data_IF_870548517305
#
_entry.id   IF_870548517305
#
_cell.length_a   1.000
_cell.length_b   1.000
_cell.length_c   1.000
_cell.angle_alpha   90.00
_cell.angle_beta   90.00
_cell.angle_gamma   90.00
#
_symmetry.space_group_name_H-M   'P 1'
#
loop_
_entity.id
_entity.type
_entity.pdbx_description
1 polymer ?
#
# COMPACT_ATOMS: atom_id res chain seq x y z
N UNK A 1 -68.79 -33.77 7.18
CA UNK A 1 -67.42 -34.91 7.33
C UNK A 1 -67.08 -34.47 9.34
N UNK A 2 -68.41 -34.71 9.90
CA UNK A 2 -67.94 -34.37 11.41
C UNK A 2 -67.14 -35.24 12.40
N UNK A 3 -66.00 -34.50 12.66
CA UNK A 3 -65.03 -34.98 13.36
C UNK A 3 -65.60 -35.02 14.65
N UNK A 4 -66.03 -36.35 15.32
CA UNK A 4 -65.93 -36.39 16.51
C UNK A 4 -64.86 -36.53 17.51
N UNK A 5 -63.94 -35.68 18.11
CA UNK A 5 -63.11 -36.30 18.88
C UNK A 5 -63.66 -36.64 20.48
N UNK A 6 -63.10 -38.03 20.09
CA UNK A 6 -63.79 -38.56 21.31
C UNK A 6 -62.67 -38.24 22.89
N UNK A 7 -63.27 -37.31 23.54
CA UNK A 7 -62.09 -37.19 24.73
C UNK A 7 -62.39 -38.52 25.78
N UNK A 8 -61.32 -39.30 25.48
CA UNK A 8 -61.17 -40.63 26.51
C UNK A 8 -60.74 -39.96 27.95
N UNK A 9 -61.96 -39.97 28.71
CA UNK A 9 -62.68 -39.19 30.33
C UNK A 9 -60.89 -39.75 31.08
N UNK A 10 -60.28 -38.50 31.45
CA UNK A 10 -58.85 -38.03 32.18
C UNK A 10 -59.11 -39.15 33.45
N UNK A 11 -60.08 -40.29 33.90
CA UNK A 11 -60.49 -40.38 35.33
C UNK A 11 -59.51 -41.21 35.84
N UNK A 12 -58.48 -41.73 35.47
CA UNK A 12 -57.64 -42.38 35.80
C UNK A 12 -56.30 -42.06 36.52
N UNK A 13 -55.98 -40.59 36.42
CA UNK A 13 -55.24 -39.65 36.57
C UNK A 13 -54.79 -39.66 38.35
N UNK A 14 -54.24 -39.74 38.86
CA UNK A 14 -53.82 -39.61 40.60
C UNK A 14 -53.85 -38.38 41.14
N UNK A 15 -54.66 -37.90 42.03
CA UNK A 15 -55.18 -36.28 42.25
C UNK A 15 -53.99 -35.36 42.40
N UNK A 16 -53.07 -35.52 42.50
CA UNK A 16 -51.85 -34.97 42.19
C UNK A 16 -51.23 -34.50 41.18
N UNK A 17 -51.17 -35.32 40.07
CA UNK A 17 -50.91 -35.05 38.68
C UNK A 17 -52.42 -33.62 37.92
N UNK A 18 -53.57 -34.43 38.39
CA UNK A 18 -54.61 -33.24 38.07
C UNK A 18 -55.05 -31.39 38.57
N UNK A 19 -54.14 -31.63 39.97
CA UNK A 19 -53.97 -30.45 40.61
C UNK A 19 -52.77 -29.83 39.50
N UNK A 20 -51.83 -30.40 38.99
CA UNK A 20 -50.66 -29.69 38.34
C UNK A 20 -50.98 -29.53 37.14
N UNK A 21 -51.67 -30.09 36.42
CA UNK A 21 -52.46 -29.90 35.55
C UNK A 21 -53.06 -28.67 34.91
N UNK A 22 -54.25 -27.99 36.16
CA UNK A 22 -55.09 -27.33 36.04
C UNK A 22 -54.33 -25.33 36.47
N UNK A 23 -53.21 -26.40 37.67
CA UNK A 23 -52.51 -25.26 37.97
C UNK A 23 -51.32 -25.01 36.60
N UNK A 24 -50.98 -25.27 35.64
CA UNK A 24 -50.37 -25.48 34.44
C UNK A 24 -51.44 -24.56 33.92
N UNK A 25 -52.34 -24.94 33.34
CA UNK A 25 -53.50 -24.29 32.24
C UNK A 25 -53.88 -23.04 33.03
N UNK A 26 -54.29 -22.76 34.08
CA UNK A 26 -54.29 -21.16 34.47
C UNK A 26 -52.99 -20.34 34.33
N UNK A 27 -51.92 -20.81 34.62
CA UNK A 27 -50.43 -20.37 34.50
C UNK A 27 -49.71 -20.30 32.98
N UNK A 28 -50.18 -20.90 31.89
CA UNK A 28 -49.99 -21.03 30.91
C UNK A 28 -49.12 -20.02 30.17
N UNK A 29 -49.72 -18.52 30.39
CA UNK A 29 -49.07 -17.62 29.70
C UNK A 29 -48.07 -17.31 30.55
N UNK A 30 -47.51 -17.58 32.05
CA UNK A 30 -46.83 -17.05 32.45
C UNK A 30 -45.74 -18.23 32.43
N UNK A 31 -45.74 -19.62 31.95
CA UNK A 31 -44.93 -20.00 31.65
C UNK A 31 -44.32 -20.29 29.80
N UNK A 32 -45.42 -19.95 29.39
CA UNK A 32 -44.92 -19.27 27.94
C UNK A 32 -44.25 -18.39 28.00
N UNK A 33 -44.32 -17.12 28.74
CA UNK A 33 -43.48 -15.90 28.84
C UNK A 33 -41.95 -16.29 29.14
N UNK A 34 -41.97 -16.92 30.32
CA UNK A 34 -40.76 -17.63 30.71
C UNK A 34 -39.71 -17.99 29.88
N UNK A 35 -40.93 -19.18 29.22
CA UNK A 35 -40.02 -19.75 27.76
C UNK A 35 -39.41 -19.06 26.84
N UNK A 36 -40.30 -17.70 26.53
CA UNK A 36 -39.78 -17.13 25.41
C UNK A 36 -38.54 -16.29 26.18
N UNK A 37 -38.85 -16.13 27.04
CA UNK A 37 -37.37 -15.05 27.74
C UNK A 37 -36.25 -16.08 27.54
N UNK A 38 -36.11 -17.56 28.32
CA UNK A 38 -35.19 -18.14 27.86
C UNK A 38 -34.48 -18.67 26.60
N UNK A 39 -35.99 -18.62 25.48
CA UNK A 39 -35.40 -19.18 24.26
C UNK A 39 -34.55 -17.04 23.61
N UNK A 40 -35.15 -16.23 24.04
CA UNK A 40 -34.73 -15.10 23.41
C UNK A 40 -33.56 -14.89 24.16
N UNK A 41 -32.94 -15.21 25.73
CA UNK A 41 -31.40 -14.96 26.40
C UNK A 41 -30.77 -15.80 25.66
N UNK A 42 -31.09 -17.05 25.21
CA UNK A 42 -30.41 -17.83 24.41
C UNK A 42 -29.87 -17.87 23.24
N UNK A 43 -30.78 -17.12 22.46
CA UNK A 43 -30.56 -16.31 20.92
C UNK A 43 -29.58 -15.64 21.14
N UNK A 44 -29.49 -14.93 22.17
CA UNK A 44 -28.69 -13.28 22.08
C UNK A 44 -27.04 -14.33 22.62
N UNK A 45 -27.18 -14.76 23.42
CA UNK A 45 -25.92 -15.13 23.59
C UNK A 45 -24.97 -16.28 22.73
N UNK A 46 -26.28 -16.76 21.71
CA UNK A 46 -25.61 -17.65 20.61
C UNK A 46 -25.13 -16.29 19.51
N UNK A 47 -25.97 -15.40 19.52
CA UNK A 47 -25.47 -14.39 18.46
C UNK A 47 -24.08 -13.62 18.75
N UNK A 48 -24.15 -13.24 20.25
CA UNK A 48 -22.70 -12.61 20.76
C UNK A 48 -21.51 -13.71 20.55
N UNK A 49 -21.94 -15.13 20.57
CA UNK A 49 -21.05 -15.71 20.26
C UNK A 49 -20.19 -15.64 18.63
N UNK A 50 -21.38 -15.84 17.87
CA UNK A 50 -21.31 -15.90 16.31
C UNK A 50 -20.64 -14.51 15.99
N UNK A 51 -21.02 -13.52 16.18
CA UNK A 51 -20.38 -12.45 15.96
C UNK A 51 -18.61 -12.40 16.47
N UNK A 52 -18.39 -12.78 18.18
CA UNK A 52 -17.00 -12.64 18.24
C UNK A 52 -16.19 -14.37 17.42
N UNK A 53 -16.61 -15.24 17.02
CA UNK A 53 -16.16 -16.12 16.10
C UNK A 53 -15.97 -15.99 14.84
N UNK A 54 -17.09 -14.92 14.12
CA UNK A 54 -16.73 -14.71 13.16
C UNK A 54 -15.81 -13.11 12.88
N UNK A 55 -15.55 -12.46 13.69
CA UNK A 55 -14.76 -11.23 14.15
C UNK A 55 -12.94 -12.08 13.79
N UNK A 56 -13.21 -13.37 14.50
CA UNK A 56 -11.53 -13.74 14.89
C UNK A 56 -11.14 -14.48 13.44
N UNK A 57 -12.47 -15.29 12.62
CA UNK A 57 -11.91 -16.07 11.65
C UNK A 57 -11.33 -14.75 10.70
N UNK A 58 -12.45 -13.49 10.41
CA UNK A 58 -12.30 -12.67 9.38
C UNK A 58 -10.74 -11.80 9.59
N UNK A 59 -10.26 -11.92 11.09
CA UNK A 59 -9.05 -11.06 11.35
C UNK A 59 -7.77 -12.19 10.67
N UNK A 60 -8.26 -13.18 10.98
CA UNK A 60 -7.05 -14.63 10.62
C UNK A 60 -7.28 -14.66 9.31
N UNK A 61 -8.24 -14.41 8.30
CA UNK A 61 -7.92 -14.42 6.99
C UNK A 61 -7.45 -13.54 6.39
N UNK A 62 -7.65 -12.34 6.84
CA UNK A 62 -6.80 -10.94 6.91
C UNK A 62 -4.92 -10.93 6.75
N UNK A 63 -4.73 -11.56 8.10
CA UNK A 63 -3.40 -11.99 8.39
C UNK A 63 -2.39 -13.12 7.03
N UNK A 64 -3.86 -13.92 6.64
CA UNK A 64 -3.32 -14.80 5.37
C UNK A 64 -3.32 -14.25 4.39
N UNK A 65 -3.85 -13.41 3.85
CA UNK A 65 -4.65 -12.86 2.92
C UNK A 65 -3.12 -11.79 2.61
N UNK A 66 -2.94 -11.46 3.61
CA UNK A 66 -1.98 -10.15 4.08
C UNK A 66 -0.48 -10.75 3.71
N UNK A 67 -0.21 -11.51 4.45
CA UNK A 67 0.91 -12.49 4.30
C UNK A 67 1.33 -13.35 2.70
N UNK A 68 0.04 -13.33 2.15
CA UNK A 68 0.51 -13.91 0.99
C UNK A 68 0.73 -12.93 -0.31
N UNK A 69 0.32 -11.59 -0.01
CA UNK A 69 0.36 -10.22 -1.14
C UNK A 69 1.69 -9.77 -0.40
N UNK A 70 2.02 -10.28 0.89
CA UNK A 70 3.60 -9.88 1.09
C UNK A 70 4.57 -10.38 0.62
N UNK A 71 4.41 -11.96 0.15
CA UNK A 71 5.12 -12.66 -0.72
C UNK A 71 5.40 -12.64 -2.36
N UNK A 72 4.14 -12.00 -2.65
CA UNK A 72 4.07 -11.70 -4.16
C UNK A 72 4.72 -9.99 -4.30
N UNK A 73 4.27 -9.48 -3.11
CA UNK A 73 4.90 -7.81 -2.88
C UNK A 73 6.53 -7.50 -2.76
N UNK A 74 7.42 -8.42 -2.10
CA UNK A 74 8.62 -9.00 -2.63
C UNK A 74 9.36 -8.88 -3.84
N UNK A 75 8.44 -9.65 -5.45
CA UNK A 75 8.86 -9.57 -6.07
C UNK A 75 8.76 -8.01 -7.15
N UNK A 76 7.28 -7.90 -6.57
CA UNK A 76 6.96 -6.23 -7.16
C UNK A 76 7.86 -4.89 -6.33
N UNK A 77 8.26 -5.31 -5.48
CA UNK A 77 9.48 -4.06 -4.67
C UNK A 77 10.71 -4.23 -5.68
N UNK A 78 10.95 -5.47 -5.90
CA UNK A 78 12.37 -5.66 -6.82
C UNK A 78 12.39 -4.88 -8.13
N UNK A 79 11.29 -5.00 -8.66
CA UNK A 79 10.96 -4.55 -9.88
C UNK A 79 10.48 -3.01 -9.99
N UNK A 80 10.37 -2.49 -9.30
CA UNK A 80 10.32 -1.07 -8.74
C UNK A 80 12.01 -0.39 -8.25
N UNK A 81 11.75 -1.09 -7.31
CA UNK A 81 13.51 -0.89 -6.90
C UNK A 81 14.51 -1.09 -8.66
N UNK A 82 14.69 -1.65 -9.11
CA UNK A 82 15.23 -1.83 -10.73
C UNK A 82 14.83 -1.11 -11.78
N UNK A 83 13.77 -0.43 -11.53
CA UNK A 83 13.10 0.90 -12.06
C UNK A 83 13.59 2.26 -12.00
N UNK A 84 14.25 2.04 -10.55
CA UNK A 84 14.44 3.43 -9.88
C UNK A 84 16.13 3.59 -9.78
N UNK A 85 16.64 2.34 -10.03
CA UNK A 85 17.93 2.22 -10.69
C UNK A 85 18.17 2.10 -12.20
N UNK A 86 17.58 1.84 -13.19
CA UNK A 86 17.49 2.30 -13.91
C UNK A 86 16.88 3.90 -14.56
N UNK A 87 16.68 4.42 -13.78
CA UNK A 87 16.64 5.71 -13.63
C UNK A 87 17.90 6.62 -13.63
N UNK A 88 18.18 6.59 -12.33
CA UNK A 88 19.53 6.77 -11.95
C UNK A 88 20.68 6.51 -12.59
N UNK A 89 20.29 5.28 -13.25
CA UNK A 89 21.36 4.98 -14.66
C UNK A 89 21.48 5.91 -15.70
N UNK A 90 20.09 5.83 -15.72
CA UNK A 90 19.86 7.10 -16.83
C UNK A 90 20.35 8.87 -16.94
N UNK A 91 19.78 9.19 -15.78
CA UNK A 91 20.15 10.51 -15.28
C UNK A 91 22.20 10.56 -15.43
N UNK A 92 22.45 9.84 -14.59
CA UNK A 92 23.57 9.23 -14.53
C UNK A 92 24.66 9.37 -15.96
N UNK A 93 24.13 8.94 -17.06
CA UNK A 93 24.81 8.58 -18.15
C UNK A 93 24.33 10.49 -18.85
N UNK A 94 23.10 10.99 -19.09
CA UNK A 94 23.01 12.39 -18.75
C UNK A 94 23.89 13.27 -18.76
N UNK A 95 24.11 13.13 -17.14
CA UNK A 95 25.06 14.34 -16.39
C UNK A 95 26.64 13.60 -17.10
N UNK A 96 27.23 12.73 -17.47
CA UNK A 96 28.39 12.67 -18.02
C UNK A 96 28.56 13.26 -19.50
N UNK A 97 27.45 13.34 -20.35
CA UNK A 97 27.72 13.78 -21.33
C UNK A 97 27.49 15.52 -21.16
N UNK A 98 27.08 15.54 -20.25
CA UNK A 98 26.81 17.62 -19.80
C UNK A 98 28.03 17.93 -19.24
N UNK A 99 28.97 16.60 -18.87
CA UNK A 99 30.04 17.44 -17.93
C UNK A 99 31.69 17.42 -18.74
N UNK A 100 31.25 16.62 -20.51
CA UNK A 100 32.21 16.54 -20.90
C UNK A 100 32.05 18.33 -21.94
N UNK A 101 30.97 18.83 -21.62
CA UNK A 101 30.57 19.78 -22.66
C UNK A 101 31.20 21.50 -22.00
N UNK A 102 31.02 21.25 -20.75
CA UNK A 102 31.19 22.30 -19.69
C UNK A 102 32.63 22.82 -20.18
N UNK A 103 33.28 24.23 -21.31
CA UNK A 103 33.81 24.40 -21.93
C UNK A 103 33.28 25.70 -22.68
N UNK A 104 31.91 25.94 -23.33
CA UNK A 104 31.16 26.64 -24.30
C UNK A 104 29.69 26.28 -24.17
N UNK A 105 28.96 27.10 -24.17
CA UNK A 105 27.22 27.11 -24.33
C UNK A 105 26.88 25.84 -24.51
N UNK A 106 26.13 25.10 -24.11
CA UNK A 106 26.22 23.45 -24.35
C UNK A 106 24.72 23.00 -25.05
N UNK A 107 24.51 23.82 -26.57
CA UNK A 107 23.71 22.97 -27.02
C UNK A 107 24.07 23.07 -28.67
N UNK A 108 24.70 22.83 -29.29
CA UNK A 108 25.29 22.56 -30.51
C UNK A 108 24.86 21.46 -30.83
N UNK A 109 24.29 21.12 -32.17
CA UNK A 109 23.42 20.01 -32.70
C UNK A 109 23.74 19.02 -32.64
N UNK A 110 25.08 18.93 -32.14
CA UNK A 110 26.22 17.42 -31.90
C UNK A 110 24.81 16.76 -30.41
N UNK A 111 24.84 17.53 -29.81
CA UNK A 111 24.36 16.22 -28.81
C UNK A 111 22.80 16.01 -29.18
N UNK A 112 22.53 16.80 -29.73
CA UNK A 112 21.03 16.40 -29.83
C UNK A 112 20.92 15.04 -31.28
N UNK A 113 22.60 15.00 -32.11
CA UNK A 113 22.49 13.57 -32.79
C UNK A 113 22.59 12.23 -31.85
N UNK A 114 23.69 12.63 -30.64
CA UNK A 114 23.72 11.33 -30.03
C UNK A 114 22.87 11.11 -28.80
N UNK A 115 21.85 11.69 -27.79
CA UNK A 115 21.10 11.52 -27.53
C UNK A 115 19.68 10.95 -27.93
N UNK A 116 19.57 11.43 -29.45
CA UNK A 116 18.15 10.96 -30.06
C UNK A 116 18.47 9.33 -30.77
N UNK A 117 19.49 9.33 -30.49
CA UNK A 117 19.46 7.38 -31.07
C UNK A 117 19.45 6.65 -29.91
N UNK A 118 19.73 6.90 -28.86
CA UNK A 118 19.80 6.03 -27.40
C UNK A 118 18.25 6.11 -27.10
N UNK A 119 17.09 6.22 -27.50
CA UNK A 119 15.87 6.28 -26.98
C UNK A 119 15.52 4.56 -26.22
N UNK A 120 16.45 3.56 -26.87
CA UNK A 120 16.25 2.54 -26.46
C UNK A 120 16.48 2.18 -24.93
N UNK A 121 17.07 3.09 -24.12
CA UNK A 121 17.35 3.49 -22.75
C UNK A 121 16.28 4.06 -22.01
N UNK A 122 15.46 4.55 -22.24
CA UNK A 122 14.51 4.68 -21.35
C UNK A 122 12.99 3.86 -20.22
N UNK A 123 13.33 4.32 -18.84
CA UNK A 123 12.98 3.32 -18.08
C UNK A 123 11.51 2.72 -18.38
N UNK A 124 11.29 2.20 -18.55
CA UNK A 124 9.52 1.57 -18.43
C UNK A 124 8.95 1.39 -17.10
N UNK A 125 8.18 2.19 -16.86
CA UNK A 125 7.24 2.17 -15.43
C UNK A 125 6.63 0.91 -15.41
N UNK A 126 6.78 0.11 -13.83
CA UNK A 126 6.17 -1.20 -14.13
C UNK A 126 4.83 -1.08 -13.41
N UNK A 127 4.01 -0.47 -13.89
CA UNK A 127 2.70 -0.64 -13.73
C UNK A 127 1.93 -1.89 -12.93
N UNK A 128 2.37 -2.86 -13.30
CA UNK A 128 1.59 -4.48 -12.71
C UNK A 128 2.05 -4.58 -11.22
N UNK A 129 3.37 -3.97 -10.83
CA UNK A 129 4.08 -3.68 -9.69
C UNK A 129 3.23 -2.81 -8.40
N UNK A 130 2.91 -1.56 -8.92
CA UNK A 130 1.78 -0.47 -8.04
C UNK A 130 0.84 -0.86 -8.13
N UNK A 131 -0.15 -1.46 -9.24
CA UNK A 131 -1.26 -2.28 -8.58
C UNK A 131 -1.45 -3.21 -7.85
N UNK A 132 -0.10 -4.17 -7.36
CA UNK A 132 0.11 -4.95 -6.34
C UNK A 132 0.24 -4.45 -4.73
N UNK A 133 1.49 -3.11 -5.24
CA UNK A 133 1.41 -2.27 -3.93
C UNK A 133 -0.29 -1.11 -3.72
N UNK A 134 -1.09 -1.31 -4.06
CA UNK A 134 -2.35 -0.87 -4.20
C UNK A 134 -3.24 -1.66 -3.54
N UNK A 135 -2.91 -2.87 -4.26
CA UNK A 135 -3.82 -3.88 -3.33
C UNK A 135 -3.10 -4.22 -1.55
N UNK A 136 -2.12 -4.35 -1.18
CA UNK A 136 -1.61 -4.10 0.07
C UNK A 136 -2.50 -3.36 0.77
N UNK A 137 -2.52 -2.07 0.31
CA UNK A 137 -3.56 -0.74 1.07
C UNK A 137 -4.35 -1.72 1.83
N UNK A 138 -5.15 -2.74 1.06
CA UNK A 138 -6.61 -2.87 1.62
C UNK A 138 -6.52 -3.59 2.82
N UNK A 139 -5.23 -4.36 3.19
CA UNK A 139 -5.27 -5.48 4.04
C UNK A 139 -4.09 -5.37 5.10
N UNK A 140 -3.59 -3.96 5.23
CA UNK A 140 -2.47 -3.74 6.19
C UNK A 140 -3.19 -2.67 6.81
N UNK A 141 -2.19 -2.46 8.28
CA UNK A 141 -2.85 -1.26 9.30
C UNK A 141 -2.91 -0.37 8.87
N UNK A 142 -3.32 0.66 9.48
CA UNK A 142 -3.60 2.27 8.91
C UNK A 142 -2.27 2.82 8.46
N UNK A 143 -1.61 2.34 9.68
CA UNK A 143 -0.01 2.95 9.37
C UNK A 143 1.21 2.65 8.20
N UNK A 144 1.05 1.13 7.93
CA UNK A 144 1.61 0.86 6.74
C UNK A 144 0.49 1.15 5.31
N UNK A 145 -0.19 1.16 5.51
CA UNK A 145 -1.73 1.60 4.11
C UNK A 145 -1.33 3.36 3.74
N UNK A 146 -1.05 4.26 4.99
CA UNK A 146 -0.22 5.50 4.65
C UNK A 146 0.57 5.70 4.44
N UNK A 147 2.30 4.76 4.59
CA UNK A 147 2.76 4.59 3.87
C UNK A 147 3.32 4.71 2.53
N UNK A 148 2.36 2.72 2.18
CA UNK A 148 2.12 2.52 1.17
C UNK A 148 1.80 3.70 0.13
N UNK A 149 0.63 4.54 0.58
CA UNK A 149 -0.15 5.66 0.04
C UNK A 149 0.76 6.15 -0.21
N UNK A 150 1.81 6.55 0.21
CA UNK A 150 2.54 8.00 0.63
C UNK A 150 3.81 7.41 -1.01
N UNK A 151 3.90 6.05 -0.84
CA UNK A 151 5.22 5.00 -1.99
C UNK A 151 4.52 5.58 -3.16
N UNK A 152 3.13 5.36 -3.33
CA UNK A 152 2.63 4.87 -4.86
C UNK A 152 2.73 6.62 -5.03
N UNK A 153 1.84 7.67 -4.16
CA UNK A 153 2.03 9.14 -4.84
C UNK A 153 3.10 9.78 -5.31
N UNK A 154 4.15 8.59 -4.33
CA UNK A 154 5.38 9.79 -4.35
C UNK A 154 6.00 9.23 -6.01
N UNK A 155 5.86 7.55 -6.10
CA UNK A 155 6.29 7.38 -7.52
C UNK A 155 5.42 7.86 -9.19
N UNK A 156 4.23 8.27 -8.45
CA UNK A 156 3.19 8.84 -9.69
C UNK A 156 3.97 10.00 -10.23
N UNK A 157 4.26 11.16 -9.19
CA UNK A 157 4.92 12.13 -9.49
C UNK A 157 6.19 12.11 -10.01
N UNK A 158 6.82 11.75 -9.29
CA UNK A 158 8.42 11.25 -9.89
C UNK A 158 8.31 10.66 -11.59
N UNK A 159 7.23 9.90 -11.71
CA UNK A 159 7.03 9.21 -13.10
C UNK A 159 6.87 10.24 -13.81
N UNK A 160 6.09 11.16 -13.59
CA UNK A 160 5.26 12.32 -14.23
C UNK A 160 6.50 13.46 -14.90
N UNK A 161 7.37 13.56 -13.64
CA UNK A 161 7.98 14.91 -13.83
C UNK A 161 9.67 14.31 -14.65
N UNK A 162 9.76 12.63 -14.29
CA UNK A 162 10.85 12.46 -15.09
C UNK A 162 10.40 11.95 -16.60
N UNK A 163 9.42 11.86 -17.06
CA UNK A 163 8.92 11.81 -18.08
C UNK A 163 8.77 12.81 -18.91
N UNK A 164 8.49 14.18 -18.11
CA UNK A 164 8.70 15.48 -18.50
C UNK A 164 10.02 16.29 -18.80
N UNK A 165 10.69 15.32 -18.13
CA UNK A 165 12.32 15.51 -18.12
C UNK A 165 12.97 15.04 -19.47
N UNK A 166 12.94 13.62 -19.68
CA UNK A 166 12.90 13.21 -20.82
C UNK A 166 12.27 13.86 -21.89
N UNK A 167 11.03 14.27 -22.18
CA UNK A 167 10.08 14.74 -23.27
C UNK A 167 10.72 16.39 -23.36
N UNK A 168 11.19 17.14 -22.41
CA UNK A 168 12.25 18.28 -23.18
C UNK A 168 13.72 17.86 -23.44
N UNK A 169 14.38 16.77 -22.48
CA UNK A 169 15.33 16.04 -23.46
C UNK A 169 16.08 15.86 -24.53
N UNK A 170 14.69 15.23 -25.18
CA UNK A 170 14.83 14.76 -26.46
C UNK A 170 13.93 15.70 -27.24
N UNK A 171 13.83 17.05 -27.14
CA UNK A 171 12.85 18.11 -27.77
C UNK A 171 11.71 17.58 -28.27
N UNK A 172 10.75 16.81 -27.67
CA UNK A 172 9.63 16.72 -28.23
C UNK A 172 8.23 17.48 -27.75
N UNK A 173 9.07 18.18 -26.73
CA UNK A 173 8.08 18.83 -25.59
C UNK A 173 8.44 20.67 -25.74
N UNK A 174 8.31 21.21 -27.20
CA UNK A 174 7.84 22.44 -27.16
C UNK A 174 7.92 23.83 -26.28
N UNK A 175 7.69 23.40 -24.81
CA UNK A 175 7.21 24.27 -23.53
C UNK A 175 7.98 25.16 -23.15
N UNK A 176 9.11 25.52 -23.65
CA UNK A 176 10.08 26.92 -23.61
C UNK A 176 10.67 26.47 -22.41
N UNK A 177 11.01 25.22 -21.34
CA UNK A 177 11.76 25.29 -20.48
C UNK A 177 13.17 24.94 -20.87
N UNK A 178 13.82 25.57 -19.96
CA UNK A 178 15.20 25.38 -20.32
C UNK A 178 15.74 24.18 -19.50
N UNK A 179 16.61 23.52 -19.65
CA UNK A 179 17.01 22.32 -19.04
C UNK A 179 18.07 23.07 -18.12
N UNK A 180 17.70 23.27 -16.77
CA UNK A 180 18.64 23.97 -15.86
C UNK A 180 19.66 22.68 -14.75
N UNK A 181 21.05 22.68 -14.53
CA UNK A 181 21.74 21.65 -13.80
C UNK A 181 20.40 21.22 -12.43
N UNK A 182 19.82 21.83 -12.19
CA UNK A 182 19.09 21.69 -10.88
C UNK A 182 17.94 21.16 -11.19
N UNK A 183 17.17 20.83 -12.79
CA UNK A 183 16.27 20.03 -12.86
C UNK A 183 16.82 18.35 -12.94
N UNK A 184 17.96 18.31 -12.98
CA UNK A 184 18.49 17.00 -13.07
C UNK A 184 18.68 16.53 -11.71
N UNK A 185 19.28 17.30 -11.19
CA UNK A 185 19.67 17.34 -9.02
C UNK A 185 18.15 16.64 -8.55
N UNK A 186 17.29 17.36 -9.11
CA UNK A 186 15.86 16.89 -8.69
C UNK A 186 15.59 15.94 -8.75
N UNK A 187 15.54 15.05 -10.15
CA UNK A 187 15.13 14.12 -10.89
C UNK A 187 16.39 13.04 -9.72
N UNK A 188 17.54 12.97 -9.90
CA UNK A 188 18.21 12.09 -8.88
C UNK A 188 17.47 12.22 -7.88
N UNK A 189 17.65 12.91 -6.95
CA UNK A 189 16.87 12.99 -5.74
C UNK A 189 15.52 12.15 -5.59
N UNK A 190 14.71 12.75 -6.54
CA UNK A 190 13.38 11.97 -6.40
C UNK A 190 13.54 10.38 -7.22
N UNK A 191 14.14 9.77 -8.13
CA UNK A 191 14.75 8.46 -8.38
C UNK A 191 15.81 8.03 -7.34
N UNK A 192 16.39 8.48 -6.40
CA UNK A 192 16.76 7.64 -5.03
C UNK A 192 16.17 7.64 -4.31
N UNK A 193 15.27 8.69 -3.84
CA UNK A 193 14.46 8.88 -2.87
C UNK A 193 13.39 7.80 -3.24
N UNK A 194 12.52 7.16 -4.31
CA UNK A 194 11.86 5.76 -4.50
C UNK A 194 12.77 5.00 -4.37
N UNK A 195 13.75 4.62 -5.15
CA UNK A 195 15.08 3.38 -4.53
C UNK A 195 15.13 3.49 -2.83
N UNK A 196 14.67 3.94 -2.08
CA UNK A 196 15.08 4.31 -0.48
C UNK A 196 13.59 3.86 -0.19
N UNK A 197 12.39 4.40 -0.61
CA UNK A 197 11.34 3.91 -0.46
C UNK A 197 10.98 2.37 -0.51
N UNK A 198 11.54 1.67 -1.59
CA UNK A 198 11.77 0.56 -2.08
C UNK A 198 12.44 -0.76 -0.97
N UNK A 199 13.31 0.11 -1.09
CA UNK A 199 14.55 -0.58 0.11
C UNK A 199 13.76 -0.96 1.60
N UNK A 200 13.19 0.21 2.42
CA UNK A 200 12.44 -0.08 3.17
C UNK A 200 10.99 -1.20 3.26
N UNK A 201 10.66 -0.76 1.95
CA UNK A 201 9.79 -1.89 1.79
C UNK A 201 10.04 -3.27 2.05
N UNK A 202 11.35 -3.34 1.47
CA UNK A 202 11.82 -4.83 1.20
C UNK A 202 11.67 -5.69 2.73
N UNK A 203 12.09 -4.97 3.74
CA UNK A 203 12.19 -5.74 4.73
C UNK A 203 10.97 -5.93 5.28
N UNK A 204 10.03 -5.03 5.14
CA UNK A 204 8.84 -5.31 5.61
C UNK A 204 7.60 -6.53 4.92
N UNK A 205 7.96 -6.21 3.45
CA UNK A 205 7.53 -7.53 2.61
C UNK A 205 7.87 -8.82 2.90
N UNK A 206 9.44 -8.92 3.44
CA UNK A 206 10.01 -10.41 4.11
C UNK A 206 9.29 -10.59 5.13
N UNK A 207 8.93 -10.22 5.79
CA UNK A 207 8.09 -9.64 7.34
C UNK A 207 9.54 -10.28 8.17
N UNK A 208 10.47 -9.25 7.97
CA UNK A 208 11.73 -9.21 9.01
C UNK A 208 11.52 -7.49 9.82
N UNK A 209 10.68 -6.80 9.34
CA UNK A 209 9.65 -5.88 10.08
C UNK A 209 8.47 -5.68 10.25
N UNK A 210 8.02 -5.47 11.33
CA UNK A 210 6.26 -5.38 11.65
C UNK A 210 5.98 -4.22 11.25
N UNK A 211 6.60 -2.56 10.76
CA UNK A 211 6.02 -1.94 9.87
C UNK A 211 7.06 -1.68 8.84
N UNK A 212 6.34 -0.46 8.16
CA UNK A 212 7.34 0.16 7.04
C UNK A 212 8.29 1.13 8.02
N UNK A 213 9.34 0.73 7.94
CA UNK A 213 10.17 1.81 8.45
C UNK A 213 9.90 3.43 7.90
N UNK A 214 10.43 4.36 8.82
CA UNK A 214 10.45 6.05 8.36
C UNK A 214 11.65 5.64 7.33
N UNK A 215 11.37 7.00 6.01
CA UNK A 215 12.45 7.30 5.42
C UNK A 215 13.92 7.60 5.86
N UNK A 216 14.92 7.29 5.32
CA UNK A 216 16.55 7.08 5.81
C UNK A 216 17.16 8.63 6.19
N UNK A 217 18.02 9.37 6.75
CA UNK A 217 18.02 10.45 6.82
C UNK A 217 19.20 10.88 5.74
N UNK A 218 19.41 12.16 5.28
CA UNK A 218 20.34 12.83 4.26
C UNK A 218 21.65 11.99 3.63
N UNK A 219 22.62 11.82 5.41
CA UNK A 219 23.68 10.77 5.44
C UNK A 219 23.69 9.95 4.64
N UNK A 220 22.87 9.10 4.84
CA UNK A 220 22.45 7.33 4.37
C UNK A 220 22.40 7.86 2.66
N UNK A 221 21.27 8.72 2.42
CA UNK A 221 20.93 9.12 1.11
C UNK A 221 22.42 9.47 0.01
N UNK A 222 23.08 10.55 0.83
CA UNK A 222 24.49 10.45 -0.07
C UNK A 222 25.59 9.34 0.22
N UNK A 223 25.83 8.53 0.97
CA UNK A 223 26.24 7.14 0.87
C UNK A 223 25.78 6.51 -0.56
N UNK A 224 24.77 6.45 -0.66
CA UNK A 224 24.35 5.69 -1.80
C UNK A 224 24.35 5.93 -3.25
N UNK A 225 24.20 7.25 -3.06
CA UNK A 225 25.05 8.23 -4.43
C UNK A 225 26.48 7.63 -4.59
N UNK A 226 27.28 7.94 -3.43
CA UNK A 226 28.99 7.60 -3.82
C UNK A 226 28.89 6.00 -4.49
N UNK A 227 28.08 5.13 -3.87
CA UNK A 227 28.20 3.71 -4.25
C UNK A 227 27.86 3.46 -5.63
N UNK A 228 26.62 4.52 -5.99
CA UNK A 228 26.04 3.98 -7.68
C UNK A 228 27.06 5.32 -8.55
N UNK A 229 28.14 5.22 -8.03
CA UNK A 229 28.61 6.49 -8.59
C UNK A 229 28.60 8.20 -9.39
N UNK A 230 27.44 7.82 -8.21
CA UNK A 230 26.75 9.69 -8.72
C UNK A 230 27.73 10.77 -7.85
N UNK A 231 28.55 9.99 -6.72
CA UNK A 231 28.86 11.03 -5.90
C UNK A 231 29.76 11.88 -6.36
N UNK A 232 28.84 13.47 -6.94
CA UNK A 232 29.66 14.73 -7.20
C UNK A 232 29.44 15.49 -6.00
N UNK A 233 30.56 16.03 -5.64
CA UNK A 233 30.56 17.29 -4.47
C UNK A 233 28.81 18.08 -4.41
N UNK A 234 28.98 18.24 -5.74
CA UNK A 234 28.04 19.48 -5.93
C UNK A 234 26.45 18.70 -6.04
N UNK A 235 26.23 17.48 -6.36
CA UNK A 235 25.19 16.26 -6.31
C UNK A 235 24.75 15.91 -4.62
N UNK A 236 25.72 15.71 -3.89
CA UNK A 236 25.86 15.17 -2.70
C UNK A 236 25.42 16.43 -1.86
N UNK A 237 25.72 17.55 -1.84
CA UNK A 237 25.96 19.29 -1.51
C UNK A 237 24.02 19.51 -1.55
N UNK A 238 23.53 19.41 -2.96
CA UNK A 238 22.48 19.52 -3.20
C UNK A 238 21.36 18.63 -2.63
N UNK A 239 21.25 17.37 -2.52
CA UNK A 239 20.77 16.40 -1.97
C UNK A 239 20.89 16.37 -0.35
N UNK A 240 22.27 16.66 0.36
CA UNK A 240 21.83 17.17 1.75
C UNK A 240 21.07 18.66 2.34
N UNK A 241 21.02 19.55 1.21
CA UNK A 241 19.97 20.40 1.40
C UNK A 241 18.56 20.25 1.24
N UNK A 242 18.46 19.08 0.44
CA UNK A 242 17.17 18.97 -0.48
C UNK A 242 16.37 17.84 0.16
N UNK A 243 16.71 16.87 1.06
CA UNK A 243 16.51 15.43 1.37
C UNK A 243 15.23 15.80 3.07
N UNK A 244 14.39 15.34 2.94
CA UNK A 244 13.87 14.33 2.03
C UNK A 244 13.04 14.66 0.68
N UNK A 245 13.58 14.03 -0.44
CA UNK A 245 12.35 13.92 -1.67
C UNK A 245 11.02 14.73 -1.27
N UNK A 246 10.61 16.08 -2.45
CA UNK A 246 9.54 16.15 -1.85
C UNK A 246 7.85 15.45 -1.97
N UNK A 247 7.37 15.40 -0.59
CA UNK A 247 6.10 15.02 -0.26
C UNK A 247 4.86 15.30 -0.88
N UNK A 248 4.51 15.17 -2.09
CA UNK A 248 3.06 15.37 -3.12
C UNK A 248 1.76 15.39 -1.55
N UNK A 249 1.92 14.88 -0.11
CA UNK A 249 0.88 14.98 0.29
C UNK A 249 1.10 16.29 1.10
N UNK A 250 1.88 17.08 1.17
CA UNK A 250 2.07 18.40 1.52
C UNK A 250 1.86 18.84 3.13
N UNK A 251 1.82 17.60 3.75
CA UNK A 251 1.15 17.89 5.21
C UNK A 251 2.05 18.15 5.82
N UNK A 252 2.57 19.45 5.53
CA UNK A 252 3.58 19.97 6.62
C UNK A 252 3.04 19.62 8.38
N UNK A 253 3.56 18.51 9.08
CA UNK A 253 3.16 18.86 10.18
C UNK A 253 4.02 20.61 10.86
#
# INVERSE_FOLDING_TARGET
>A
MSCSIRVKSFVDLPCWLNHVLLWLHEQQALVSGILALVVGLGTVLMLRRQISFDQRHRSTERRLELLSLKAAATVAVSEVFRYSEDCLGYLSKTMTVDGKLHGEDIFDAEFDAGLKSDVEGIPVYPTSAFDLLAELIKYSDECDAAALHEIISFAQVQRSTFSRFVSVLLGVDDSGLVLHTGNLYSEIRDALGLRQHMARLFDWSRVRSEHIPPICESEQAADALNWIGLGREEVVDYISEHWPPRNPSGAGR
#
